data_IF_645084721695
#
_entry.id   IF_645084721695
#
_cell.length_a   1.000
_cell.length_b   1.000
_cell.length_c   1.000
_cell.angle_alpha   90.00
_cell.angle_beta   90.00
_cell.angle_gamma   90.00
#
_symmetry.space_group_name_H-M   'P 1'
#
loop_
_entity.id
_entity.type
_entity.pdbx_description
1 polymer ?
#
# COMPACT_ATOMS: atom_id res chain seq x y z
N UNK A 1 -7.01 -12.71 0.12
CA UNK A 1 -6.44 -13.85 0.60
C UNK A 1 -4.75 -13.73 0.48
N UNK A 2 -4.54 -13.62 -1.11
CA UNK A 2 -3.11 -13.89 -0.64
C UNK A 2 -2.24 -12.48 0.45
N UNK A 3 -2.82 -11.17 0.51
CA UNK A 3 -2.23 -10.69 1.65
C UNK A 3 -2.53 -10.80 3.14
N UNK A 4 -3.34 -11.54 3.58
CA UNK A 4 -3.85 -12.14 4.60
C UNK A 4 -2.92 -13.43 4.79
N UNK A 5 -2.18 -13.89 4.05
CA UNK A 5 -1.04 -15.41 3.87
C UNK A 5 0.58 -14.54 4.02
N UNK A 6 0.37 -13.40 3.08
CA UNK A 6 1.31 -12.82 3.30
C UNK A 6 1.54 -12.84 4.88
N UNK A 7 0.84 -11.80 5.80
CA UNK A 7 1.23 -11.61 6.96
C UNK A 7 1.19 -12.87 7.53
N UNK A 8 0.55 -14.13 7.72
CA UNK A 8 0.61 -15.43 8.31
C UNK A 8 2.20 -16.05 7.63
N UNK A 9 2.66 -15.23 7.27
CA UNK A 9 4.02 -16.02 6.47
C UNK A 9 5.44 -15.14 7.13
N UNK A 10 4.83 -13.91 8.06
CA UNK A 10 5.51 -13.12 8.30
C UNK A 10 6.08 -12.18 6.93
N UNK A 11 5.86 -12.19 6.01
CA UNK A 11 6.30 -11.55 4.79
C UNK A 11 6.89 -10.35 4.75
N UNK A 12 7.69 -9.96 4.50
CA UNK A 12 8.05 -8.01 4.78
C UNK A 12 7.97 -7.90 2.96
N UNK A 13 7.36 -6.62 2.75
CA UNK A 13 7.63 -5.87 1.60
C UNK A 13 6.80 -4.86 1.07
N UNK A 14 6.44 -4.45 -0.20
CA UNK A 14 5.72 -3.41 -0.30
C UNK A 14 4.44 -4.18 -1.83
N UNK A 15 3.36 -4.15 -1.15
CA UNK A 15 2.41 -3.89 -2.37
C UNK A 15 2.36 -2.73 -3.36
N UNK A 16 1.85 -2.17 -4.08
CA UNK A 16 1.80 -1.31 -4.73
C UNK A 16 0.56 -1.28 -5.51
N UNK A 17 -0.62 -0.31 -4.87
CA UNK A 17 -1.97 -0.03 -5.63
C UNK A 17 -2.14 0.73 -6.56
N UNK A 18 -1.23 0.67 -8.08
CA UNK A 18 -1.55 1.68 -8.68
C UNK A 18 -2.75 1.99 -9.79
N UNK A 19 -2.74 3.29 -10.13
CA UNK A 19 -4.06 3.94 -10.56
C UNK A 19 -4.97 4.13 -9.53
N UNK A 20 -4.27 4.32 -8.43
CA UNK A 20 -5.50 4.42 -7.40
C UNK A 20 -6.48 5.76 -7.62
N UNK A 21 -7.37 5.86 -6.77
CA UNK A 21 -8.77 6.68 -6.75
C UNK A 21 -9.67 6.71 -7.73
N UNK A 22 -11.09 6.91 -7.35
CA UNK A 22 -12.02 6.20 -7.77
C UNK A 22 -12.27 7.45 -8.77
N UNK A 23 -12.06 8.58 -8.13
CA UNK A 23 -12.28 9.62 -9.43
C UNK A 23 -10.67 9.81 -10.21
N UNK A 24 -9.45 9.17 -9.71
CA UNK A 24 -8.38 9.67 -10.80
C UNK A 24 -8.53 8.84 -12.16
N UNK A 25 -9.25 7.55 -11.85
CA UNK A 25 -8.99 6.75 -12.78
C UNK A 25 -10.40 6.61 -13.74
N UNK A 26 -11.04 7.59 -14.27
CA UNK A 26 -12.82 8.08 -14.49
C UNK A 26 -12.52 7.11 -15.89
N UNK A 27 -11.91 6.52 -16.62
CA UNK A 27 -11.63 6.16 -18.31
C UNK A 27 -11.97 4.41 -17.87
N UNK A 28 -11.93 4.15 -17.08
CA UNK A 28 -11.75 2.36 -17.09
C UNK A 28 -13.13 2.15 -16.56
N UNK A 29 -13.76 2.99 -15.46
CA UNK A 29 -15.31 2.69 -14.79
C UNK A 29 -15.11 1.72 -13.87
N UNK A 30 -16.07 1.10 -13.29
CA UNK A 30 -16.78 0.55 -12.61
C UNK A 30 -16.30 -0.75 -11.68
N UNK A 31 -15.52 -1.48 -12.64
CA UNK A 31 -14.56 -2.22 -12.42
C UNK A 31 -13.27 -2.09 -11.99
N UNK A 32 -12.87 -1.05 -12.16
CA UNK A 32 -11.60 -0.38 -12.17
C UNK A 32 -11.07 0.80 -10.89
N UNK A 33 -12.27 1.64 -11.05
CA UNK A 33 -11.99 2.87 -10.24
C UNK A 33 -12.08 2.19 -8.99
N UNK A 34 -11.14 2.14 -8.20
CA UNK A 34 -10.76 1.88 -6.62
C UNK A 34 -10.94 2.77 -5.86
N UNK A 35 -12.19 2.78 -4.55
CA UNK A 35 -12.63 4.07 -3.66
C UNK A 35 -12.35 3.07 -2.48
N UNK A 36 -11.88 1.99 -2.26
CA UNK A 36 -12.38 0.79 -1.26
C UNK A 36 -11.07 0.03 -0.56
N UNK A 37 -10.31 -0.17 -1.78
CA UNK A 37 -8.90 -0.62 -1.58
C UNK A 37 -8.06 -0.38 -0.01
N UNK A 38 -7.95 1.06 0.46
CA UNK A 38 -7.50 1.23 1.82
C UNK A 38 -8.63 0.30 2.97
N UNK A 39 -9.96 0.19 2.96
CA UNK A 39 -10.32 -0.11 3.57
C UNK A 39 -10.66 -1.77 3.58
N UNK A 40 -10.26 -2.68 2.38
CA UNK A 40 -10.14 -4.02 2.63
C UNK A 40 -8.73 -4.29 3.34
N UNK A 41 -7.55 -3.53 2.80
CA UNK A 41 -6.50 -3.75 3.45
C UNK A 41 -6.13 -3.58 4.75
N UNK A 42 -6.91 -2.48 5.37
CA UNK A 42 -7.05 -2.17 6.61
C UNK A 42 -7.45 -3.58 7.93
N UNK A 43 -8.38 -4.31 7.16
CA UNK A 43 -8.43 -5.47 7.65
C UNK A 43 -7.40 -6.69 8.69
N UNK A 44 -6.27 -6.43 7.95
CA UNK A 44 -5.16 -7.38 8.11
C UNK A 44 -4.37 -6.39 9.38
N UNK A 45 -4.38 -6.86 10.34
CA UNK A 45 -3.16 -6.08 11.43
C UNK A 45 -1.74 -5.83 11.28
N UNK A 46 -0.92 -6.37 9.93
CA UNK A 46 0.09 -6.50 9.45
C UNK A 46 0.30 -5.52 8.11
N UNK A 47 -0.97 -5.30 7.64
CA UNK A 47 -0.77 -4.24 6.46
C UNK A 47 -0.86 -3.00 7.23
N UNK A 48 0.74 -2.19 6.24
CA UNK A 48 0.33 -0.57 6.89
C UNK A 48 -0.10 0.05 5.61
N UNK A 49 -0.85 0.91 5.42
CA UNK A 49 -1.21 1.13 4.60
C UNK A 49 -0.93 2.76 4.20
N UNK A 50 -0.94 3.65 3.13
CA UNK A 50 -0.63 4.45 3.06
C UNK A 50 -1.07 5.44 1.43
N UNK A 51 -1.37 6.53 1.54
CA UNK A 51 -1.87 7.12 0.62
C UNK A 51 -1.25 8.47 0.03
N UNK A 52 -0.04 8.96 -0.22
CA UNK A 52 0.26 9.72 0.28
C UNK A 52 -0.02 10.39 -1.59
N UNK A 53 0.11 12.06 -1.38
CA UNK A 53 -0.31 12.94 -2.41
C UNK A 53 0.87 13.66 -2.73
N UNK A 54 1.83 13.48 -2.40
CA UNK A 54 3.04 14.16 -2.98
C UNK A 54 4.30 12.72 -3.13
N UNK A 55 5.11 13.41 -3.90
CA UNK A 55 6.35 12.74 -4.38
C UNK A 55 7.21 12.23 -3.12
N UNK A 56 7.78 13.41 -2.41
CA UNK A 56 8.22 13.80 -1.25
C UNK A 56 7.91 12.59 -0.02
N UNK A 57 6.45 12.27 0.10
CA UNK A 57 6.13 11.68 1.08
C UNK A 57 5.81 10.25 0.65
N UNK A 58 5.89 9.70 -1.08
CA UNK A 58 6.79 8.60 -1.37
C UNK A 58 7.95 8.21 -0.65
N UNK A 59 8.85 8.66 -0.74
CA UNK A 59 10.37 8.72 -0.44
C UNK A 59 10.46 8.46 0.81
N UNK A 60 9.81 9.44 1.61
CA UNK A 60 9.77 9.40 3.46
C UNK A 60 9.15 7.80 3.91
N UNK A 61 7.96 7.50 3.21
CA UNK A 61 7.19 6.18 3.57
C UNK A 61 8.21 5.10 2.98
N UNK A 62 8.54 4.68 1.97
CA UNK A 62 9.70 3.96 1.41
C UNK A 62 10.63 3.63 2.14
N UNK A 63 11.52 5.28 2.48
CA UNK A 63 12.32 5.13 3.54
C UNK A 63 12.20 4.31 5.04
N UNK A 64 11.14 4.96 5.37
CA UNK A 64 10.56 4.75 6.73
C UNK A 64 10.45 2.58 6.65
N UNK A 65 9.68 2.50 5.40
CA UNK A 65 9.05 0.90 5.46
C UNK A 65 10.26 0.32 5.39
N UNK A 66 11.88 0.79 4.84
CA UNK A 66 12.94 -0.62 4.43
C UNK A 66 13.39 -0.49 5.78
N UNK A 67 13.51 0.14 6.92
CA UNK A 67 14.23 0.41 7.95
C UNK A 67 13.37 -0.44 8.97
N UNK A 68 12.36 -0.16 9.16
CA UNK A 68 10.88 -1.06 9.95
C UNK A 68 11.14 -2.58 9.12
N UNK A 69 11.46 -2.58 8.05
CA UNK A 69 10.73 -4.07 7.87
C UNK A 69 12.58 -4.73 7.77
N UNK A 70 13.12 -4.34 7.13
CA UNK A 70 14.79 -4.71 7.27
C UNK A 70 15.81 -4.41 7.99
N UNK A 71 15.61 -3.49 8.74
CA UNK A 71 16.50 -2.43 9.71
C UNK A 71 17.26 -3.63 10.71
N UNK A 72 17.88 -3.23 11.81
CA UNK A 72 18.15 -3.79 12.95
C UNK A 72 17.35 -4.30 13.84
N UNK A 73 15.83 -3.99 14.34
CA UNK A 73 15.08 -4.32 14.71
C UNK A 73 13.37 -4.46 13.91
N UNK A 74 13.88 -5.34 12.91
CA UNK A 74 12.86 -5.61 11.96
C UNK A 74 11.42 -5.95 12.25
N UNK A 75 10.43 -5.22 11.73
CA UNK A 75 8.98 -5.68 12.32
C UNK A 75 8.76 -6.34 11.38
N UNK A 76 7.74 -7.70 11.57
CA UNK A 76 7.19 -8.15 10.86
C UNK A 76 5.66 -8.14 10.09
N UNK A 77 5.91 -6.38 9.51
CA UNK A 77 4.79 -6.14 8.63
C UNK A 77 4.70 -5.92 7.49
N UNK A 78 4.01 -5.20 6.41
CA UNK A 78 3.83 -5.25 4.88
C UNK A 78 3.46 -3.70 4.97
N UNK A 79 3.80 -3.18 3.69
CA UNK A 79 3.60 -1.66 3.19
C UNK A 79 2.21 -1.84 1.88
N UNK A 80 1.14 -1.20 2.22
CA UNK A 80 0.41 -1.35 1.41
C UNK A 80 0.40 0.21 0.83
N UNK A 81 0.94 0.46 -0.19
CA UNK A 81 1.06 1.81 -1.22
C UNK A 81 0.19 2.31 -1.91
N UNK A 82 -0.88 2.73 -2.24
CA UNK A 82 -1.45 3.74 -3.45
C UNK A 82 -0.58 4.58 -4.02
N UNK A 83 -0.67 4.41 -5.69
CA UNK A 83 -0.05 5.92 -6.31
C UNK A 83 -1.21 6.02 -7.37
N UNK A 84 -0.74 7.40 -7.82
CA UNK A 84 -1.92 7.84 -8.40
C UNK A 84 -0.98 7.74 -10.16
N UNK A 85 -2.08 8.10 -10.86
CA UNK A 85 -1.52 8.24 -12.61
C UNK A 85 -1.66 9.85 -13.00
N UNK A 86 -2.09 10.28 -12.16
CA UNK A 86 -2.23 11.94 -12.32
C UNK A 86 -1.28 12.64 -12.13
N UNK A 87 -0.26 13.66 -12.98
CA UNK A 87 0.92 14.37 -12.76
C UNK A 87 0.68 15.26 -11.54
#
# INVERSE_FOLDING_TARGET
DQMWQLADQLGKGFIVGATAGRTTLTGEGLQHADGHSHLIAATNPASLNYDPAFAYEVAVIVKDGLRRMYGPDAEDVFYYLTVYNEP
#
